data_IF_149658109619
#
_entry.id   IF_149658109619
#
_cell.length_a   1.000
_cell.length_b   1.000
_cell.length_c   1.000
_cell.angle_alpha   90.00
_cell.angle_beta   90.00
_cell.angle_gamma   90.00
#
_symmetry.space_group_name_H-M   'P 1'
#
loop_
_entity.id
_entity.type
_entity.pdbx_description
1 polymer ?
#
# COMPACT_ATOMS: atom_id res chain seq x y z
N UNK A 1 19.81 -23.97 -18.31
CA UNK A 1 18.38 -23.88 -17.73
C UNK A 1 17.39 -24.83 -17.92
N UNK A 2 16.79 -25.46 -17.28
CA UNK A 2 15.70 -26.70 -17.79
C UNK A 2 14.27 -25.82 -17.40
N UNK A 3 13.55 -24.84 -16.24
CA UNK A 3 12.59 -24.52 -16.01
C UNK A 3 12.62 -22.91 -15.41
N UNK A 4 12.21 -21.77 -15.91
CA UNK A 4 11.98 -20.67 -15.54
C UNK A 4 10.21 -20.46 -15.02
N UNK A 5 10.22 -19.84 -14.05
CA UNK A 5 8.79 -19.27 -13.63
C UNK A 5 8.64 -17.98 -13.59
N UNK A 6 7.79 -17.28 -14.47
CA UNK A 6 7.20 -16.01 -14.86
C UNK A 6 6.69 -15.24 -14.73
N UNK A 7 6.72 -14.03 -13.44
CA UNK A 7 5.81 -13.44 -12.92
C UNK A 7 5.23 -12.71 -14.04
N UNK A 8 3.82 -12.86 -14.69
CA UNK A 8 2.60 -12.98 -15.51
C UNK A 8 1.29 -11.99 -15.20
N UNK A 9 1.56 -10.96 -15.88
CA UNK A 9 0.23 -10.12 -15.91
C UNK A 9 -0.94 -10.32 -16.69
N UNK A 10 -0.39 -10.97 -17.77
CA UNK A 10 -1.40 -10.82 -18.93
C UNK A 10 -1.53 -10.18 -20.22
N UNK A 11 -0.86 -8.86 -20.04
CA UNK A 11 -0.54 -7.89 -20.86
C UNK A 11 0.42 -8.22 -21.77
N UNK A 12 0.60 -7.17 -23.03
CA UNK A 12 1.72 -7.05 -24.05
C UNK A 12 3.31 -7.49 -23.56
N UNK A 13 3.67 -6.55 -22.59
CA UNK A 13 4.88 -7.14 -22.10
C UNK A 13 5.28 -8.30 -21.67
N UNK A 14 4.62 -8.64 -20.66
CA UNK A 14 4.84 -10.09 -20.06
C UNK A 14 4.44 -11.16 -20.90
N UNK A 15 3.40 -11.12 -21.85
CA UNK A 15 2.98 -12.15 -23.05
C UNK A 15 3.78 -12.55 -23.97
N UNK A 16 4.77 -10.87 -24.59
CA UNK A 16 6.05 -11.24 -25.16
C UNK A 16 7.31 -11.98 -24.44
N UNK A 17 7.25 -11.33 -23.51
CA UNK A 17 8.02 -12.22 -22.23
C UNK A 17 8.07 -13.43 -22.23
N UNK A 18 7.46 -14.31 -22.18
CA UNK A 18 6.74 -15.14 -21.67
C UNK A 18 7.17 -16.33 -23.14
N UNK A 19 7.00 -16.19 -24.31
CA UNK A 19 7.08 -16.22 -25.29
C UNK A 19 9.07 -16.55 -25.99
N UNK A 20 9.29 -14.94 -25.12
CA UNK A 20 10.94 -14.71 -25.75
C UNK A 20 11.89 -15.90 -24.79
N UNK A 21 11.56 -15.94 -23.75
CA UNK A 21 12.07 -16.40 -22.91
C UNK A 21 12.21 -17.97 -23.20
N UNK A 22 10.98 -18.66 -23.29
CA UNK A 22 10.95 -19.81 -24.10
C UNK A 22 11.89 -20.54 -25.25
N UNK A 23 11.97 -19.33 -26.22
CA UNK A 23 12.45 -19.49 -27.60
C UNK A 23 14.26 -19.44 -27.25
N UNK A 24 14.34 -18.48 -26.43
CA UNK A 24 15.76 -18.19 -25.88
C UNK A 24 16.47 -18.74 -25.15
N UNK A 25 15.92 -19.20 -24.30
CA UNK A 25 16.53 -20.89 -23.30
C UNK A 25 16.09 -22.27 -23.50
N UNK A 26 15.33 -22.33 -24.96
CA UNK A 26 14.98 -23.65 -25.02
C UNK A 26 14.38 -24.18 -23.71
N UNK A 27 13.21 -23.71 -22.95
CA UNK A 27 13.35 -24.36 -21.80
C UNK A 27 11.61 -24.28 -21.30
N UNK A 28 11.41 -25.23 -20.32
CA UNK A 28 10.23 -25.39 -19.98
C UNK A 28 9.72 -23.42 -19.27
N UNK A 29 8.93 -23.28 -19.22
CA UNK A 29 7.99 -22.28 -18.74
C UNK A 29 6.66 -22.09 -17.99
N UNK A 30 6.89 -21.76 -17.29
CA UNK A 30 5.71 -21.55 -15.64
C UNK A 30 5.43 -20.56 -15.61
N UNK A 31 4.12 -19.87 -16.00
CA UNK A 31 3.36 -18.79 -15.74
C UNK A 31 2.81 -18.63 -14.13
N UNK A 32 3.04 -17.61 -13.53
CA UNK A 32 2.59 -16.96 -12.05
C UNK A 32 2.04 -15.56 -12.31
N UNK A 33 0.65 -15.75 -11.71
CA UNK A 33 -0.16 -14.29 -11.16
C UNK A 33 -0.67 -14.32 -10.37
N UNK A 34 -0.53 -13.31 -9.44
CA UNK A 34 -0.99 -13.24 -7.99
C UNK A 34 -2.32 -12.43 -8.43
N UNK A 35 -3.46 -13.12 -7.07
CA UNK A 35 -4.28 -12.31 -7.01
C UNK A 35 -4.26 -11.38 -5.82
N UNK A 36 -3.96 -9.82 -5.81
CA UNK A 36 -3.73 -9.19 -4.79
C UNK A 36 -5.04 -8.10 -4.65
N UNK A 37 -6.07 -8.55 -5.61
CA UNK A 37 -7.18 -7.73 -5.40
C UNK A 37 -7.47 -6.75 -6.77
N UNK A 38 -7.09 -7.09 -7.86
CA UNK A 38 -7.21 -6.37 -9.31
C UNK A 38 -8.09 -7.02 -9.87
N UNK A 39 -9.05 -7.54 -9.35
CA UNK A 39 -10.66 -8.09 -9.89
C UNK A 39 -10.27 -8.87 -11.50
N UNK A 40 -10.88 -8.23 -12.48
CA UNK A 40 -11.08 -8.03 -13.53
C UNK A 40 -10.21 -8.73 -14.62
N UNK A 41 -8.59 -8.54 -14.18
CA UNK A 41 -7.41 -8.64 -15.11
C UNK A 41 -7.36 -10.55 -14.66
N UNK A 42 -7.99 -11.09 -14.02
CA UNK A 42 -7.46 -12.20 -13.90
C UNK A 42 -8.32 -13.16 -15.09
N UNK A 43 -9.52 -12.98 -15.70
CA UNK A 43 -9.91 -13.55 -16.11
C UNK A 43 -9.51 -13.93 -17.92
N UNK A 44 -10.12 -15.59 -18.02
CA UNK A 44 -9.21 -16.14 -19.42
C UNK A 44 -7.62 -15.89 -19.02
N UNK A 45 -7.10 -15.63 -18.00
CA UNK A 45 -5.45 -15.68 -17.79
C UNK A 45 -4.59 -16.84 -17.89
N UNK A 46 -5.02 -17.80 -17.47
CA UNK A 46 -4.63 -19.65 -17.95
C UNK A 46 -4.99 -19.58 -19.06
N UNK A 47 -5.72 -19.39 -19.83
CA UNK A 47 -5.86 -20.32 -21.28
C UNK A 47 -4.76 -18.80 -21.87
N UNK A 48 -4.68 -18.16 -21.94
CA UNK A 48 -3.75 -16.90 -22.34
C UNK A 48 -2.34 -17.52 -22.40
N UNK A 49 -2.21 -17.74 -21.29
CA UNK A 49 -0.54 -18.22 -20.55
C UNK A 49 -0.15 -19.33 -21.84
N UNK A 50 -0.77 -20.35 -21.63
CA UNK A 50 -0.64 -21.59 -22.01
C UNK A 50 -0.53 -21.40 -23.58
N UNK A 51 -1.64 -20.74 -24.51
CA UNK A 51 -1.56 -20.02 -25.82
C UNK A 51 -0.53 -19.51 -26.14
N UNK A 52 0.23 -18.46 -24.49
CA UNK A 52 1.44 -17.81 -25.12
C UNK A 52 2.58 -18.80 -25.11
N UNK A 53 2.78 -19.90 -24.77
CA UNK A 53 3.74 -21.01 -24.44
C UNK A 53 4.07 -21.55 -23.19
N UNK A 54 3.39 -21.36 -22.11
CA UNK A 54 3.52 -21.74 -20.68
C UNK A 54 3.27 -23.17 -20.57
N UNK A 55 3.83 -23.79 -20.18
CA UNK A 55 3.40 -25.54 -19.80
C UNK A 55 2.38 -25.78 -18.54
N UNK A 56 2.33 -24.61 -17.79
CA UNK A 56 1.23 -24.35 -16.63
C UNK A 56 1.31 -23.00 -16.33
N UNK A 57 0.44 -22.69 -15.85
CA UNK A 57 -0.53 -21.31 -15.05
C UNK A 57 -1.02 -21.62 -13.94
N UNK A 58 -0.27 -21.13 -12.72
CA UNK A 58 -0.54 -20.86 -11.75
C UNK A 58 -1.41 -19.46 -11.11
N UNK A 59 -2.13 -18.91 -10.60
CA UNK A 59 -3.12 -18.08 -9.96
C UNK A 59 -3.10 -18.70 -9.05
N UNK A 60 -2.25 -17.57 -7.29
CA UNK A 60 -1.98 -17.38 -6.48
C UNK A 60 -3.29 -16.67 -5.83
N UNK A 61 -4.45 -16.94 -5.18
CA UNK A 61 -5.60 -16.23 -4.44
C UNK A 61 -4.34 -15.62 -2.74
N UNK A 62 -4.22 -14.52 -2.94
CA UNK A 62 -3.28 -14.18 -2.24
C UNK A 62 -4.10 -12.03 -1.48
N UNK A 63 -5.06 -12.32 -1.46
CA UNK A 63 -5.72 -11.31 -1.06
C UNK A 63 -5.81 -11.08 0.30
N UNK A 64 -6.00 -12.09 0.84
CA UNK A 64 -5.91 -12.35 2.73
C UNK A 64 -4.85 -11.87 3.04
N UNK A 65 -3.80 -12.98 2.54
CA UNK A 65 -2.29 -12.77 2.84
C UNK A 65 -1.62 -11.42 2.86
N UNK A 66 -2.41 -10.63 1.43
CA UNK A 66 -2.11 -9.85 1.21
C UNK A 66 -2.25 -8.39 2.11
N UNK A 67 -3.57 -8.44 2.53
CA UNK A 67 -4.46 -7.73 3.75
C UNK A 67 -3.52 -7.70 4.83
N UNK A 68 -3.46 -8.94 5.44
CA UNK A 68 -3.18 -9.77 6.91
C UNK A 68 -1.68 -9.58 6.53
N UNK A 69 -0.63 -9.67 6.18
CA UNK A 69 0.47 -9.62 6.07
C UNK A 69 1.15 -8.64 6.05
N UNK A 70 0.80 -7.21 4.99
CA UNK A 70 1.58 -6.47 3.76
C UNK A 70 0.61 -5.30 4.36
N UNK A 71 -0.57 -5.01 4.45
CA UNK A 71 -1.47 -4.09 4.48
C UNK A 71 -1.54 -3.21 6.04
N UNK A 72 -2.07 -4.31 6.41
CA UNK A 72 -2.33 -4.25 8.30
C UNK A 72 -0.79 -3.76 8.91
N UNK A 73 0.19 -4.66 8.90
CA UNK A 73 1.38 -4.69 9.58
C UNK A 73 2.08 -3.01 9.13
N UNK A 74 2.07 -2.13 7.50
CA UNK A 74 2.57 -1.25 7.16
C UNK A 74 1.47 -0.26 8.18
N UNK A 75 0.24 -0.06 8.08
CA UNK A 75 -0.48 0.78 9.20
C UNK A 75 -0.28 0.46 10.51
N UNK A 76 -0.03 -0.34 10.84
CA UNK A 76 0.61 -0.40 12.22
C UNK A 76 1.92 0.44 12.31
N UNK A 77 2.54 0.53 11.40
CA UNK A 77 3.76 1.32 11.21
C UNK A 77 3.28 2.95 11.74
N UNK A 78 2.09 3.10 10.80
CA UNK A 78 2.11 4.61 10.52
C UNK A 78 2.95 4.57 9.19
N UNK A 79 3.46 3.83 8.56
CA UNK A 79 4.06 3.83 7.09
C UNK A 79 3.83 4.79 6.33
N UNK A 80 3.96 5.88 5.34
CA UNK A 80 3.39 6.42 4.46
C UNK A 80 5.10 7.30 3.52
N UNK A 81 5.52 7.17 2.79
CA UNK A 81 6.35 7.50 1.85
C UNK A 81 5.93 8.73 1.46
N UNK A 82 7.09 9.99 1.91
CA UNK A 82 7.11 11.11 1.70
C UNK A 82 5.95 11.72 2.15
N UNK A 83 5.48 11.43 3.30
CA UNK A 83 4.11 12.10 3.95
C UNK A 83 2.56 11.78 2.88
N UNK A 84 2.79 11.00 1.80
CA UNK A 84 1.74 11.12 1.17
C UNK A 84 1.14 9.68 0.63
N UNK A 85 2.30 8.79 0.20
CA UNK A 85 2.27 7.56 -0.51
C UNK A 85 2.24 6.33 0.65
N UNK A 86 0.78 5.95 0.50
CA UNK A 86 0.46 4.45 0.68
C UNK A 86 1.02 3.65 0.90
N UNK A 87 1.91 3.40 -0.10
CA UNK A 87 3.14 2.32 -1.06
C UNK A 87 2.50 1.13 -0.74
N UNK A 88 0.89 0.72 -1.89
CA UNK A 88 0.32 0.20 -1.96
C UNK A 88 0.93 -1.20 -3.09
N UNK A 89 1.71 0.04 -4.16
CA UNK A 89 2.38 -0.82 -5.37
C UNK A 89 4.13 -1.75 -4.45
N UNK A 90 4.31 -0.77 -3.35
CA UNK A 90 5.69 -1.21 -2.89
C UNK A 90 5.75 -2.50 -1.92
N UNK A 91 4.44 -2.23 -1.42
CA UNK A 91 3.98 -4.03 -0.49
C UNK A 91 3.61 -4.75 -1.20
N UNK A 92 2.73 -4.73 -2.81
CA UNK A 92 2.40 -5.56 -3.25
C UNK A 92 3.08 -6.74 -4.24
N UNK A 93 4.56 -5.72 -4.29
CA UNK A 93 5.66 -6.65 -5.47
C UNK A 93 6.44 -7.51 -4.01
N UNK A 94 6.58 -7.80 -3.10
CA UNK A 94 7.28 -8.61 -2.30
C UNK A 94 6.01 -9.55 -1.55
N UNK A 95 4.95 -9.29 -2.20
CA UNK A 95 3.82 -10.44 -1.76
C UNK A 95 3.88 -11.09 -3.31
N UNK A 96 3.31 -10.57 -4.10
CA UNK A 96 4.08 -11.42 -5.81
C UNK A 96 4.56 -12.04 -5.45
N UNK A 97 6.15 -11.65 -5.40
CA UNK A 97 7.56 -12.06 -5.69
C UNK A 97 7.64 -13.59 -5.02
N UNK A 98 7.17 -13.11 -3.13
CA UNK A 98 7.19 -14.28 -2.32
C UNK A 98 6.25 -15.50 -3.26
N UNK A 99 5.00 -15.62 -3.61
CA UNK A 99 4.07 -16.70 -4.13
C UNK A 99 4.82 -17.12 -5.75
N UNK A 100 5.70 -16.47 -5.87
CA UNK A 100 6.37 -16.70 -7.35
C UNK A 100 7.56 -17.51 -7.08
N UNK A 101 8.44 -17.14 -5.72
CA UNK A 101 9.49 -17.92 -5.25
C UNK A 101 8.94 -19.44 -4.97
N UNK A 102 7.61 -19.60 -4.14
CA UNK A 102 7.28 -20.61 -3.47
C UNK A 102 6.59 -21.53 -4.90
N UNK A 103 6.17 -20.75 -6.16
CA UNK A 103 5.88 -21.99 -6.85
C UNK A 103 7.06 -22.51 -7.66
N UNK A 104 8.50 -21.56 -7.45
CA UNK A 104 9.42 -21.80 -8.35
C UNK A 104 10.58 -23.01 -7.74
N UNK A 105 10.05 -22.91 -6.09
CA UNK A 105 10.83 -23.71 -5.62
C UNK A 105 10.03 -25.26 -5.86
N UNK A 106 8.44 -25.27 -5.66
CA UNK A 106 7.85 -26.31 -5.79
C UNK A 106 8.05 -26.97 -7.22
N UNK A 107 7.67 -26.04 -8.08
CA UNK A 107 8.20 -26.78 -9.67
C UNK A 107 9.60 -26.96 -10.31
N UNK A 108 10.42 -27.06 -8.95
CA UNK A 108 11.84 -27.39 -9.07
C UNK A 108 12.51 -26.85 -9.96
N UNK A 109 12.08 -25.09 -10.44
CA UNK A 109 12.74 -24.03 -11.26
C UNK A 109 14.01 -23.35 -11.13
N UNK A 110 15.08 -23.65 -12.20
CA UNK A 110 16.61 -22.88 -11.82
C UNK A 110 16.31 -21.54 -12.25
N UNK A 111 15.58 -20.27 -12.25
CA UNK A 111 15.22 -19.27 -12.42
C UNK A 111 13.66 -19.11 -12.01
N UNK A 112 13.49 -17.70 -12.02
CA UNK A 112 12.55 -16.63 -11.75
C UNK A 112 12.83 -15.62 -12.89
N UNK A 113 11.52 -14.94 -13.78
CA UNK A 113 11.97 -13.62 -14.17
C UNK A 113 10.96 -12.54 -14.52
N UNK A 114 10.65 -11.69 -14.37
CA UNK A 114 9.85 -10.71 -14.19
C UNK A 114 9.99 -9.90 -15.45
N UNK A 115 9.20 -8.86 -15.95
CA UNK A 115 8.43 -8.03 -17.06
C UNK A 115 8.83 -6.32 -16.71
N UNK A 116 9.33 -6.38 -15.41
CA UNK A 116 9.31 -4.87 -14.81
C UNK A 116 10.72 -4.10 -15.74
N UNK A 117 10.18 -2.96 -15.76
CA UNK A 117 11.24 -1.66 -16.75
C UNK A 117 12.45 -1.51 -16.27
N UNK A 118 13.54 -1.31 -16.37
CA UNK A 118 14.98 -0.83 -15.94
C UNK A 118 14.83 0.99 -15.02
N UNK A 119 14.02 1.46 -15.51
CA UNK A 119 13.66 2.35 -14.79
C UNK A 119 12.71 2.67 -13.76
N UNK A 120 11.84 1.49 -13.30
CA UNK A 120 10.92 1.41 -12.23
C UNK A 120 11.49 0.80 -11.13
N UNK A 121 11.10 1.00 -9.95
CA UNK A 121 11.23 0.60 -8.82
C UNK A 121 10.72 -1.22 -8.70
N UNK A 122 10.10 -1.42 -9.17
CA UNK A 122 9.48 -2.59 -9.28
C UNK A 122 10.26 -3.76 -9.91
N UNK A 123 11.01 -3.51 -10.49
CA UNK A 123 12.69 -4.38 -10.53
C UNK A 123 13.35 -4.89 -9.18
N UNK A 124 13.49 -4.05 -8.71
CA UNK A 124 14.32 -3.57 -7.53
C UNK A 124 13.37 -4.64 -6.10
N UNK A 125 12.48 -4.13 -6.44
CA UNK A 125 11.24 -4.87 -5.52
C UNK A 125 11.38 -6.58 -5.42
N UNK A 126 10.82 -7.13 -7.02
CA UNK A 126 10.91 -8.48 -7.24
C UNK A 126 12.70 -9.15 -7.22
N UNK A 127 13.35 -8.47 -7.10
CA UNK A 127 14.97 -8.97 -7.13
C UNK A 127 15.19 -9.21 -5.99
N UNK A 128 15.27 -8.27 -4.94
CA UNK A 128 15.35 -7.98 -3.66
C UNK A 128 14.65 -8.86 -2.81
N UNK A 129 13.49 -9.20 -2.90
CA UNK A 129 12.54 -9.96 -2.12
C UNK A 129 12.47 -11.76 -2.94
N UNK A 130 13.61 -12.01 -4.16
CA UNK A 130 13.59 -13.12 -4.49
C UNK A 130 15.22 -13.51 -3.78
N UNK A 131 16.09 -12.52 -3.93
CA UNK A 131 17.37 -12.81 -3.39
C UNK A 131 17.26 -12.94 -1.89
N UNK A 132 16.02 -12.50 -1.42
CA UNK A 132 15.91 -13.11 0.20
C UNK A 132 15.41 -14.42 0.57
N UNK A 133 14.54 -14.91 -0.02
CA UNK A 133 13.39 -15.35 0.07
C UNK A 133 14.07 -16.93 -0.71
N UNK A 134 15.26 -16.91 -1.75
CA UNK A 134 15.47 -18.27 -2.02
C UNK A 134 16.87 -17.72 -3.18
N UNK A 135 18.44 -17.27 -2.34
CA UNK A 135 18.92 -17.05 -2.88
C UNK A 135 20.02 -17.72 -4.06
N UNK A 136 19.89 -18.69 -4.04
CA UNK A 136 19.85 -20.02 -5.03
C UNK A 136 19.05 -19.94 -6.48
N UNK A 137 18.10 -19.01 -6.63
CA UNK A 137 17.46 -18.77 -8.09
C UNK A 137 18.16 -17.74 -8.71
N UNK A 138 18.15 -18.23 -9.89
CA UNK A 138 18.71 -17.38 -10.99
C UNK A 138 17.58 -15.93 -10.96
N UNK A 139 17.86 -14.72 -11.06
CA UNK A 139 16.79 -13.97 -11.43
C UNK A 139 16.60 -12.95 -12.55
N UNK A 140 16.25 -13.61 -13.81
CA UNK A 140 16.28 -12.84 -15.05
C UNK A 140 15.29 -11.48 -15.17
N UNK A 141 15.95 -10.51 -15.72
CA UNK A 141 15.20 -8.98 -15.55
C UNK A 141 15.53 -8.38 -17.22
N UNK A 142 14.61 -9.16 -18.30
CA UNK A 142 14.90 -9.27 -20.03
C UNK A 142 15.37 -7.72 -20.21
N UNK A 143 14.43 -6.36 -19.76
CA UNK A 143 14.40 -5.28 -19.62
C UNK A 143 16.01 -4.93 -19.60
N UNK A 144 16.76 -5.48 -18.86
CA UNK A 144 18.10 -5.38 -18.52
C UNK A 144 19.47 -5.69 -19.54
N UNK A 145 18.42 -6.53 -20.39
CA UNK A 145 19.59 -7.56 -21.11
C UNK A 145 19.18 -6.59 -22.75
N UNK A 146 20.89 -6.75 -23.36
CA UNK A 146 21.21 -5.89 -24.35
C UNK A 146 20.44 -6.52 -25.62
N UNK A 147 20.01 -7.81 -25.75
CA UNK A 147 19.45 -8.55 -27.09
C UNK A 147 17.94 -8.25 -26.92
N UNK A 148 17.03 -8.61 -25.52
CA UNK A 148 15.95 -7.86 -25.41
C UNK A 148 15.74 -6.25 -25.67
N UNK A 149 16.16 -5.95 -25.35
CA UNK A 149 16.43 -4.16 -25.44
C UNK A 149 16.47 -4.01 -27.43
N UNK A 150 17.69 -4.54 -27.99
CA UNK A 150 17.65 -4.59 -29.07
C UNK A 150 16.43 -5.25 -30.54
N UNK A 151 16.10 -6.27 -29.56
CA UNK A 151 14.53 -6.50 -30.20
C UNK A 151 13.27 -5.98 -29.83
N UNK A 152 13.35 -5.29 -28.50
CA UNK A 152 11.94 -4.36 -28.29
C UNK A 152 12.26 -2.96 -28.34
N UNK A 153 13.02 -2.51 -28.66
CA UNK A 153 12.98 -0.89 -28.68
C UNK A 153 12.17 -0.35 -28.37
N UNK A 154 10.77 -0.82 -28.25
CA UNK A 154 9.00 0.13 -28.06
C UNK A 154 8.98 -0.69 -28.10
N UNK A 155 7.33 -0.37 -28.10
CA UNK A 155 5.57 -1.40 -28.06
C UNK A 155 5.64 -1.75 -29.15
N UNK A 156 5.67 -0.73 -30.42
CA UNK A 156 5.78 -1.28 -31.93
C UNK A 156 6.28 -2.53 -32.15
N UNK A 157 7.26 -2.69 -31.95
CA UNK A 157 8.11 -3.92 -31.82
C UNK A 157 7.78 -5.15 -31.53
N UNK A 158 7.25 -5.07 -29.98
CA UNK A 158 6.86 -6.10 -29.17
C UNK A 158 4.76 -6.40 -29.84
N UNK A 159 4.20 -5.27 -30.65
CA UNK A 159 2.92 -5.75 -31.30
C UNK A 159 3.39 -6.66 -32.58
N UNK A 160 4.36 -6.30 -33.33
CA UNK A 160 4.63 -6.78 -34.14
C UNK A 160 5.20 -8.30 -34.20
N UNK A 161 6.11 -8.29 -33.38
CA UNK A 161 6.24 -10.00 -32.71
C UNK A 161 5.21 -10.43 -31.95
N UNK A 162 4.21 -10.11 -30.80
CA UNK A 162 3.08 -10.68 -30.91
C UNK A 162 1.99 -11.61 -31.98
N UNK A 163 2.15 -10.82 -32.98
CA UNK A 163 1.03 -11.07 -34.42
C UNK A 163 2.25 -11.96 -34.87
N UNK A 164 3.49 -11.59 -34.86
CA UNK A 164 4.24 -12.90 -35.85
C UNK A 164 4.19 -14.39 -34.79
N UNK A 165 4.01 -14.56 -33.78
CA UNK A 165 3.73 -15.63 -33.04
C UNK A 165 2.75 -16.33 -32.30
N UNK A 166 1.47 -15.37 -33.04
CA UNK A 166 -0.09 -15.60 -32.62
C UNK A 166 -0.27 -15.47 -31.16
N UNK A 167 0.17 -14.38 -30.49
CA UNK A 167 0.35 -14.20 -29.34
C UNK A 167 -1.18 -13.28 -29.04
N UNK A 168 -1.98 -13.82 -28.41
CA UNK A 168 -3.48 -13.20 -28.35
C UNK A 168 -3.11 -11.69 -27.23
N UNK A 169 -2.85 -10.82 -27.77
CA UNK A 169 -2.46 -9.52 -26.91
C UNK A 169 -4.39 -8.82 -27.34
N UNK A 170 -4.71 -8.18 -26.97
CA UNK A 170 -5.94 -7.79 -27.16
C UNK A 170 -5.46 -6.28 -27.13
N UNK A 171 -5.61 -5.54 -28.67
CA UNK A 171 -4.57 -4.53 -29.33
C UNK A 171 -5.92 -3.11 -28.29
N UNK A 172 -5.35 -2.62 -27.03
CA UNK A 172 -6.06 -1.25 -26.22
C UNK A 172 -5.45 -0.83 -27.02
N UNK A 173 -6.73 0.67 -27.48
CA UNK A 173 -6.56 1.69 -27.73
C UNK A 173 -5.08 2.10 -26.65
N UNK A 174 -4.18 3.23 -27.31
CA UNK A 174 -3.70 3.60 -26.41
C UNK A 174 -4.10 4.08 -25.20
N UNK A 175 -4.12 3.93 -23.74
CA UNK A 175 -4.63 4.18 -23.00
C UNK A 175 -3.48 5.78 -22.73
N UNK A 176 -3.98 6.95 -22.23
CA UNK A 176 -3.10 8.07 -22.11
C UNK A 176 -2.15 8.03 -20.52
N UNK A 177 -2.57 7.04 -19.93
CA UNK A 177 -1.69 7.09 -18.72
C UNK A 177 -1.03 5.03 -18.71
N UNK A 178 -0.51 4.78 -17.50
CA UNK A 178 -0.21 3.33 -17.13
C UNK A 178 -1.32 3.52 -15.71
N UNK A 179 -1.53 2.11 -15.82
CA UNK A 179 -2.46 1.74 -14.30
C UNK A 179 -1.97 0.54 -13.96
N UNK A 180 -1.97 0.41 -12.29
CA UNK A 180 -1.47 -0.65 -11.44
C UNK A 180 -2.68 -0.94 -10.19
N UNK A 181 -3.38 -1.52 -10.34
CA UNK A 181 -5.01 -2.03 -9.24
C UNK A 181 -4.22 -3.11 -8.55
N UNK A 182 -4.53 -2.93 -6.81
CA UNK A 182 -4.46 -4.20 -6.40
C UNK A 182 -5.21 -3.38 -4.67
N UNK A 183 -5.64 -4.73 -3.74
CA UNK A 183 -6.84 -4.34 -2.99
C UNK A 183 -6.12 -3.15 -2.05
N UNK A 184 -5.23 -2.39 -1.71
CA UNK A 184 -5.36 -1.56 -1.17
C UNK A 184 -5.39 -0.05 -1.99
N UNK A 185 -4.88 0.05 -3.27
CA UNK A 185 -5.37 1.34 -4.16
C UNK A 185 -5.28 1.50 -5.83
N UNK A 186 -5.20 2.36 -6.65
CA UNK A 186 -5.14 2.07 -8.13
C UNK A 186 -3.81 3.48 -8.11
N UNK A 187 -2.75 3.15 -8.64
CA UNK A 187 -2.07 4.04 -8.88
C UNK A 187 -1.96 4.28 -10.42
N UNK A 188 -2.00 5.11 -10.65
CA UNK A 188 -1.80 6.05 -12.39
C UNK A 188 -0.59 7.08 -12.50
N UNK A 189 0.24 6.59 -13.47
CA UNK A 189 1.48 7.31 -13.67
C UNK A 189 1.80 7.25 -15.94
N UNK A 190 2.73 8.19 -15.97
CA UNK A 190 3.08 8.09 -17.17
C UNK A 190 1.81 8.91 -18.27
N UNK A 191 2.49 9.15 -19.75
CA UNK A 191 1.72 9.40 -20.80
C UNK A 191 0.51 11.44 -20.29
N UNK A 192 0.05 11.40 -20.09
CA UNK A 192 -0.18 12.80 -19.53
C UNK A 192 -0.10 13.13 -18.42
N UNK A 193 0.18 12.50 -17.18
CA UNK A 193 0.33 12.50 -16.44
C UNK A 193 2.22 13.34 -16.09
N UNK A 194 2.84 12.79 -16.88
CA UNK A 194 4.41 13.70 -17.22
C UNK A 194 4.28 15.09 -17.28
N UNK A 195 3.64 15.69 -17.57
CA UNK A 195 3.22 16.71 -17.59
C UNK A 195 2.67 17.37 -15.76
N UNK A 196 3.41 17.90 -15.47
CA UNK A 196 3.27 18.07 -13.87
C UNK A 196 2.22 19.41 -13.84
N UNK A 197 2.03 20.26 -14.79
CA UNK A 197 1.00 21.05 -14.97
C UNK A 197 -0.21 20.40 -15.41
N UNK A 198 -0.52 19.28 -15.62
CA UNK A 198 -1.67 18.27 -15.76
C UNK A 198 -2.51 18.84 -14.90
N UNK A 199 -3.81 18.87 -14.71
CA UNK A 199 -4.35 18.79 -13.88
C UNK A 199 -5.63 17.32 -13.58
N UNK A 200 -5.44 16.51 -12.77
CA UNK A 200 -5.64 15.14 -12.44
C UNK A 200 -7.12 15.55 -11.62
N UNK A 201 -7.73 16.59 -11.74
CA UNK A 201 -8.70 16.61 -10.80
C UNK A 201 -9.85 17.64 -12.08
N UNK A 202 -9.28 17.93 -13.58
CA UNK A 202 -10.46 18.16 -14.32
C UNK A 202 -11.54 17.91 -14.54
N UNK A 203 -12.46 18.03 -14.99
CA UNK A 203 -13.49 16.44 -15.67
C UNK A 203 -13.10 15.96 -16.94
N UNK A 204 -12.09 16.40 -17.74
CA UNK A 204 -11.04 15.49 -18.58
C UNK A 204 -10.72 14.26 -17.70
N UNK A 205 -10.73 14.67 -16.52
CA UNK A 205 -9.73 13.58 -16.04
C UNK A 205 -10.32 12.52 -15.18
N UNK A 206 -11.92 12.57 -15.42
CA UNK A 206 -12.79 11.62 -14.18
C UNK A 206 -12.43 10.29 -14.59
N UNK A 207 -12.65 10.07 -15.84
CA UNK A 207 -12.86 8.71 -16.26
C UNK A 207 -11.75 7.99 -15.74
N UNK A 208 -10.50 8.57 -15.37
CA UNK A 208 -8.79 7.79 -15.16
C UNK A 208 -9.50 7.24 -13.65
N UNK A 209 -10.02 7.90 -12.60
CA UNK A 209 -10.48 6.98 -11.26
C UNK A 209 -11.56 6.42 -11.62
N UNK A 210 -11.01 5.00 -10.59
CA UNK A 210 -12.30 3.94 -10.36
C UNK A 210 -12.49 3.47 -9.41
N UNK A 211 -11.95 3.52 -8.61
CA UNK A 211 -12.45 3.51 -6.61
C UNK A 211 -12.77 4.32 -6.16
N UNK A 212 -12.83 5.80 -6.86
CA UNK A 212 -13.49 6.98 -5.78
C UNK A 212 -14.36 7.79 -6.97
N UNK A 213 -15.90 8.47 -6.34
CA UNK A 213 -15.96 9.89 -7.35
C UNK A 213 -15.50 10.99 -6.98
N UNK A 214 -15.69 11.71 -7.81
CA UNK A 214 -15.24 13.39 -7.39
C UNK A 214 -15.83 13.81 -6.27
N UNK A 215 -14.89 14.37 -5.85
CA UNK A 215 -15.60 15.07 -4.26
C UNK A 215 -16.52 15.81 -4.51
N UNK A 216 -16.97 16.38 -5.38
CA UNK A 216 -17.76 17.39 -5.67
C UNK A 216 -19.34 16.74 -6.26
N UNK A 217 -19.45 15.31 -6.89
CA UNK A 217 -20.03 14.36 -6.85
C UNK A 217 -20.70 13.29 -5.79
N UNK A 218 -19.65 13.33 -4.78
CA UNK A 218 -19.70 12.57 -3.39
C UNK A 218 -21.14 13.46 -2.87
N UNK A 219 -21.99 12.35 -2.19
CA UNK A 219 -23.08 12.39 -1.26
C UNK A 219 -23.19 13.96 -0.97
N UNK A 220 -24.51 15.07 -0.43
CA UNK A 220 -24.50 16.12 0.13
C UNK A 220 -24.71 15.45 1.80
N UNK A 221 -25.38 14.56 1.93
CA UNK A 221 -24.98 14.14 3.42
C UNK A 221 -23.80 13.04 4.27
N UNK A 222 -23.38 13.52 5.15
CA UNK A 222 -22.14 12.88 6.02
C UNK A 222 -22.32 11.45 6.25
N UNK A 223 -21.61 10.69 5.96
CA UNK A 223 -21.61 9.31 6.73
C UNK A 223 -20.60 8.93 8.03
N UNK A 224 -21.21 7.99 8.99
CA UNK A 224 -20.56 7.93 9.74
C UNK A 224 -19.78 6.63 9.66
N UNK A 225 -18.55 6.41 9.90
CA UNK A 225 -18.40 5.14 10.32
C UNK A 225 -17.39 4.57 11.77
N UNK A 226 -17.58 3.77 12.23
CA UNK A 226 -16.79 3.25 13.47
C UNK A 226 -15.98 2.14 12.96
N UNK A 227 -14.77 1.98 13.55
CA UNK A 227 -13.96 1.01 13.76
C UNK A 227 -13.35 0.66 15.30
N UNK A 228 -13.21 -0.50 14.84
CA UNK A 228 -12.90 -0.91 16.26
C UNK A 228 -11.06 -1.73 15.91
N UNK A 229 -10.25 -1.16 17.30
CA UNK A 229 -8.89 -1.52 17.42
C UNK A 229 -9.13 -2.73 18.47
N UNK A 230 -7.88 -3.41 17.95
CA UNK A 230 -7.35 -4.54 18.98
C UNK A 230 -6.09 -4.43 18.92
N UNK A 231 -4.95 -3.94 19.55
CA UNK A 231 -3.37 -4.08 19.53
C UNK A 231 -3.07 -3.46 18.46
N UNK A 232 -3.89 -2.71 17.26
CA UNK A 232 -3.23 -1.96 16.40
C UNK A 232 -3.63 -2.17 15.06
N UNK A 233 -5.03 -3.44 15.33
CA UNK A 233 -5.22 -3.70 14.10
C UNK A 233 -7.25 -3.53 14.03
N UNK A 234 -7.43 -3.06 12.77
CA UNK A 234 -8.31 -3.01 12.98
C UNK A 234 -9.33 -4.36 12.86
N UNK A 235 -10.30 -4.56 13.72
CA UNK A 235 -10.94 -5.77 13.93
C UNK A 235 -12.29 -5.93 13.47
N UNK A 236 -13.15 -4.70 13.23
CA UNK A 236 -14.37 -4.62 13.29
C UNK A 236 -14.76 -2.88 12.86
N UNK A 237 -15.89 -3.00 11.60
CA UNK A 237 -16.56 -1.65 11.72
C UNK A 237 -17.70 -1.86 11.86
N UNK A 238 -18.70 -0.08 11.93
CA UNK A 238 -20.05 -0.21 11.56
C UNK A 238 -20.21 1.19 10.84
N UNK A 239 -21.42 0.76 9.85
CA UNK A 239 -21.58 2.23 9.03
C UNK A 239 -22.58 1.55 8.52
N UNK A 240 -23.66 2.74 8.14
CA UNK A 240 -24.82 2.31 7.38
C UNK A 240 -24.53 1.86 5.79
N UNK A 241 -25.23 0.77 5.94
CA UNK A 241 -25.43 0.02 4.53
C UNK A 241 -24.12 -1.29 4.31
N UNK A 242 -23.57 -1.58 5.81
CA UNK A 242 -22.94 -2.56 5.46
C UNK A 242 -22.94 -3.87 5.31
N UNK A 243 -24.35 -4.26 5.88
CA UNK A 243 -24.82 -5.10 5.07
C UNK A 243 -25.04 -5.42 3.40
N UNK A 244 -25.63 -4.53 3.08
CA UNK A 244 -25.35 -4.29 1.48
C UNK A 244 -24.17 -4.61 0.72
N UNK A 245 -23.18 -4.02 1.53
CA UNK A 245 -21.32 -4.00 1.21
C UNK A 245 -21.13 -5.47 1.27
N UNK A 246 -21.59 -6.09 2.43
CA UNK A 246 -21.15 -7.84 2.27
C UNK A 246 -22.10 -8.76 1.61
N UNK A 247 -22.95 -8.41 0.91
CA UNK A 247 -23.67 -8.65 0.14
C UNK A 247 -23.19 -8.92 -1.38
N UNK A 248 -22.58 -7.67 -1.56
CA UNK A 248 -22.19 -6.57 -3.21
C UNK A 248 -21.06 -7.82 -2.88
N UNK A 249 -19.94 -8.07 -2.28
CA UNK A 249 -18.58 -8.32 -2.01
C UNK A 249 -18.85 -9.61 -1.99
N UNK A 250 -19.96 -10.78 -1.95
CA UNK A 250 -20.02 -11.71 -1.05
C UNK A 250 -18.98 -12.17 0.32
N UNK A 251 -18.84 -10.95 0.88
CA UNK A 251 -17.90 -11.38 2.44
C UNK A 251 -18.64 -11.99 3.02
N UNK A 252 -18.40 -13.18 4.06
CA UNK A 252 -18.77 -13.38 5.60
C UNK A 252 -18.60 -12.71 6.49
N UNK A 253 -19.24 -11.78 7.85
CA UNK A 253 -18.66 -12.02 8.65
C UNK A 253 -18.35 -13.09 9.38
N UNK A 254 -17.17 -12.95 10.07
CA UNK A 254 -16.38 -13.43 11.36
C UNK A 254 -17.52 -13.52 12.77
N UNK A 255 -17.75 -12.48 12.51
CA UNK A 255 -19.22 -11.85 13.92
C UNK A 255 -19.92 -10.80 13.50
N UNK A 256 -21.16 -10.40 14.44
CA UNK A 256 -21.61 -9.70 14.53
C UNK A 256 -22.06 -9.48 16.00
N UNK A 257 -21.59 -8.32 16.70
CA UNK A 257 -21.57 -8.28 18.14
C UNK A 257 -21.57 -6.78 18.30
N UNK A 258 -22.89 -6.29 19.10
CA UNK A 258 -22.71 -4.71 19.81
C UNK A 258 -23.08 -3.78 18.55
N UNK A 259 -23.62 -4.54 17.48
CA UNK A 259 -23.79 -3.60 15.85
C UNK A 259 -22.54 -3.60 15.53
N UNK A 260 -21.64 -3.97 15.78
CA UNK A 260 -20.03 -3.95 15.05
C UNK A 260 -20.11 -5.33 13.76
N UNK A 261 -19.88 -5.22 12.74
CA UNK A 261 -19.30 -6.43 11.81
C UNK A 261 -17.82 -6.34 11.51
N UNK A 262 -17.60 -7.79 12.43
CA UNK A 262 -16.27 -8.59 11.99
C UNK A 262 -15.93 -9.01 11.29
N UNK A 263 -14.86 -8.96 10.39
CA UNK A 263 -14.20 -8.73 9.33
C UNK A 263 -12.87 -9.65 9.47
N UNK A 264 -12.15 -10.63 8.29
CA UNK A 264 -11.09 -10.72 7.98
C UNK A 264 -10.62 -9.38 7.37
N UNK A 265 -9.12 -9.26 7.72
CA UNK A 265 -8.25 -7.87 6.75
C UNK A 265 -8.96 -7.67 5.75
N UNK A 266 -9.07 -8.69 4.87
CA UNK A 266 -9.13 -8.07 3.01
C UNK A 266 -10.87 -7.73 3.21
N UNK A 267 -11.62 -8.79 4.09
CA UNK A 267 -13.07 -7.89 4.17
C UNK A 267 -12.79 -6.59 4.79
N UNK A 268 -12.05 -6.46 5.54
CA UNK A 268 -12.12 -4.63 6.31
C UNK A 268 -11.87 -4.20 4.95
N UNK A 269 -10.84 -4.30 4.64
CA UNK A 269 -10.34 -3.32 3.06
C UNK A 269 -11.07 -3.15 2.12
N UNK A 270 -11.91 -4.19 1.82
CA UNK A 270 -13.07 -4.09 0.90
C UNK A 270 -14.24 -3.46 0.88
N UNK A 271 -14.55 -3.47 2.38
CA UNK A 271 -15.81 -2.36 2.80
C UNK A 271 -14.75 -1.24 2.68
N UNK A 272 -14.15 -0.98 3.49
CA UNK A 272 -13.30 0.43 3.70
C UNK A 272 -13.18 1.36 2.47
N UNK A 273 -13.00 0.95 1.15
CA UNK A 273 -12.52 1.07 0.00
C UNK A 273 -14.10 1.81 -0.47
N UNK A 274 -15.37 1.19 -0.70
CA UNK A 274 -16.28 1.21 -0.99
C UNK A 274 -17.06 2.16 0.11
N UNK A 275 -16.65 2.56 1.39
CA UNK A 275 -17.35 3.78 1.87
C UNK A 275 -16.13 4.86 1.42
N UNK A 276 -15.01 4.75 1.37
CA UNK A 276 -14.41 6.43 1.04
C UNK A 276 -14.55 6.03 -0.58
N UNK A 277 -14.88 5.61 -1.33
CA UNK A 277 -14.65 5.61 -2.69
C UNK A 277 -15.48 6.49 -3.01
N UNK A 278 -17.10 5.64 -2.14
CA UNK A 278 -18.58 6.95 -2.97
C UNK A 278 -18.16 7.90 -2.01
N UNK A 279 -17.67 8.25 -0.81
CA UNK A 279 -17.69 10.31 -0.37
C UNK A 279 -16.47 10.67 -1.05
N UNK A 280 -15.57 10.06 -2.41
CA UNK A 280 -14.60 10.99 -2.43
C UNK A 280 -13.73 11.07 -1.72
N UNK A 281 -13.19 10.12 -0.92
CA UNK A 281 -11.70 10.09 -0.12
C UNK A 281 -10.62 9.61 -0.68
N UNK A 282 -9.68 9.80 -0.66
CA UNK A 282 -8.38 9.35 -0.78
C UNK A 282 -7.40 8.89 -2.02
N UNK A 283 -7.73 10.36 -2.92
CA UNK A 283 -7.12 10.83 -3.62
C UNK A 283 -5.74 11.53 -3.48
N UNK A 284 -4.54 11.01 -4.15
CA UNK A 284 -3.37 11.88 -3.74
C UNK A 284 -2.91 11.93 -5.15
N UNK A 285 -2.42 13.24 -5.41
CA UNK A 285 -1.00 13.66 -6.59
C UNK A 285 -0.23 13.98 -6.18
N UNK A 286 1.04 13.82 -6.61
CA UNK A 286 2.68 13.81 -5.97
C UNK A 286 3.64 13.59 -6.72
N UNK A 287 4.42 14.42 -6.67
CA UNK A 287 5.89 14.06 -7.49
C UNK A 287 6.92 13.21 -6.27
N UNK A 288 6.74 11.89 -6.80
CA UNK A 288 7.88 10.88 -5.60
C UNK A 288 9.09 10.76 -5.91
N UNK A 289 10.37 10.51 -5.25
CA UNK A 289 11.70 10.15 -5.37
C UNK A 289 11.83 9.16 -5.88
N UNK A 290 11.93 8.35 -6.87
CA UNK A 290 12.61 6.80 -7.35
C UNK A 290 13.32 6.79 -6.67
N UNK A 291 13.71 5.17 -6.13
CA UNK A 291 14.91 4.86 -5.38
C UNK A 291 16.07 4.39 -6.83
N UNK A 292 16.10 4.51 -7.70
CA UNK A 292 16.65 4.28 -8.80
C UNK A 292 17.35 5.93 -9.25
N UNK A 293 16.74 6.84 -8.57
CA UNK A 293 17.33 8.10 -8.43
C UNK A 293 16.78 9.25 -9.63
N UNK A 294 15.63 9.41 -9.60
CA UNK A 294 14.57 10.23 -10.87
C UNK A 294 12.84 10.37 -9.93
N UNK A 295 12.87 11.50 -10.33
CA UNK A 295 11.49 11.86 -9.85
C UNK A 295 10.24 11.51 -10.44
N UNK A 296 8.86 11.21 -10.03
CA UNK A 296 8.10 10.65 -10.93
C UNK A 296 6.90 10.75 -10.31
N UNK A 297 6.24 12.00 -11.28
CA UNK A 297 4.52 12.10 -10.72
C UNK A 297 3.59 10.84 -10.52
N UNK A 298 2.90 10.11 -9.72
CA UNK A 298 1.87 9.34 -9.65
C UNK A 298 0.86 10.34 -8.74
N UNK A 299 -0.43 9.94 -9.32
CA UNK A 299 -2.09 9.91 -9.09
C UNK A 299 -2.32 8.63 -8.33
N UNK A 300 -2.99 8.66 -7.27
CA UNK A 300 -3.44 7.32 -6.57
C UNK A 300 -4.82 7.63 -5.75
N UNK A 301 -5.43 6.40 -5.76
CA UNK A 301 -6.99 6.19 -5.22
C UNK A 301 -6.10 5.20 -4.24
N UNK A 302 -6.55 5.93 -2.76
CA UNK A 302 -6.33 4.54 -1.82
C UNK A 302 -7.48 4.97 -0.38
N UNK A 303 -8.63 4.82 -0.85
CA UNK A 303 -9.94 5.20 -0.25
C UNK A 303 -10.12 4.88 1.32
N UNK A 304 -10.16 3.39 0.90
CA UNK A 304 -10.09 2.67 2.77
C UNK A 304 -8.72 2.88 3.00
N UNK A 305 -7.52 2.57 2.81
CA UNK A 305 -6.39 3.30 3.47
C UNK A 305 -6.17 4.33 3.89
N UNK A 306 -7.00 5.43 3.14
CA UNK A 306 -6.79 6.71 4.22
C UNK A 306 -8.43 6.54 5.30
N UNK A 307 -8.59 5.75 5.18
CA UNK A 307 -10.13 5.95 6.09
C UNK A 307 -9.21 4.97 7.68
N UNK A 308 -8.64 4.01 7.21
CA UNK A 308 -7.82 2.97 7.81
C UNK A 308 -6.78 3.44 8.66
N UNK A 309 -5.64 4.61 7.63
CA UNK A 309 -4.66 5.26 8.52
C UNK A 309 -4.96 6.48 9.59
N UNK A 310 -6.61 7.23 9.02
CA UNK A 310 -6.55 8.35 10.08
C UNK A 310 -7.32 7.94 11.11
N UNK A 311 -8.16 6.46 11.47
CA UNK A 311 -8.72 6.31 12.44
C UNK A 311 -7.71 5.62 13.27
N UNK A 312 -6.80 4.88 12.77
CA UNK A 312 -5.42 4.17 14.03
C UNK A 312 -4.83 5.38 14.24
N UNK A 313 -4.40 6.28 13.43
CA UNK A 313 -4.14 7.74 14.22
C UNK A 313 -4.90 8.09 15.54
N UNK A 314 -5.99 8.17 15.40
CA UNK A 314 -6.85 8.84 16.54
C UNK A 314 -7.04 7.57 17.87
N UNK A 315 -6.86 6.16 17.95
CA UNK A 315 -7.06 5.30 19.05
C UNK A 315 -5.60 5.41 19.44
N UNK A 316 -3.94 5.64 18.64
CA UNK A 316 -2.89 5.52 19.19
C UNK A 316 -2.85 7.23 20.13
N UNK A 317 -3.65 8.45 20.10
CA UNK A 317 -3.46 9.06 20.32
C UNK A 317 -3.90 9.51 21.61
N UNK A 318 -4.68 8.82 21.70
CA UNK A 318 -5.51 8.65 23.64
C UNK A 318 -4.71 7.20 24.20
N UNK A 319 -3.99 5.93 23.39
CA UNK A 319 -3.50 5.07 24.24
C UNK A 319 -2.11 4.49 23.86
N UNK A 320 -1.37 5.32 23.36
CA UNK A 320 0.09 5.15 23.86
C UNK A 320 1.10 6.20 24.43
N UNK A 321 1.61 5.79 25.32
CA UNK A 321 2.83 6.48 25.66
C UNK A 321 3.26 7.62 24.74
N UNK A 322 3.25 8.93 25.26
CA UNK A 322 3.90 10.07 24.62
C UNK A 322 5.83 9.61 23.93
N UNK A 323 6.49 9.08 24.68
CA UNK A 323 7.45 8.70 24.32
C UNK A 323 7.75 8.18 23.38
N UNK A 324 6.75 7.21 23.57
CA UNK A 324 6.92 5.73 23.01
C UNK A 324 6.31 5.92 21.81
N UNK A 325 5.42 7.12 21.51
CA UNK A 325 4.75 7.71 20.23
C UNK A 325 6.06 8.34 19.18
N UNK A 326 6.52 8.95 19.76
CA UNK A 326 7.26 10.13 19.40
C UNK A 326 8.88 9.56 19.00
N UNK A 327 9.16 8.12 19.57
CA UNK A 327 10.08 7.46 18.90
C UNK A 327 9.27 6.23 17.71
N UNK A 328 8.48 5.64 17.59
CA UNK A 328 7.78 4.85 16.85
C UNK A 328 7.60 6.24 15.73
N UNK A 329 7.34 7.42 15.54
CA UNK A 329 6.84 8.41 14.74
C UNK A 329 8.61 8.67 13.89
N UNK A 330 9.57 8.54 14.71
CA UNK A 330 10.71 9.63 14.22
C UNK A 330 11.11 7.81 13.40
N UNK A 331 10.68 7.10 13.20
CA UNK A 331 11.38 5.67 12.46
C UNK A 331 10.30 5.26 11.41
N UNK A 332 9.22 6.51 11.42
CA UNK A 332 8.15 6.01 10.46
C UNK A 332 9.09 6.12 8.46
N UNK A 333 9.64 7.22 8.70
CA UNK A 333 10.53 7.66 6.78
C UNK A 333 11.46 6.68 6.70
N UNK A 334 12.13 5.98 7.81
CA UNK A 334 12.50 4.67 7.54
C UNK A 334 12.49 3.77 7.15
N UNK A 335 11.16 3.20 8.09
CA UNK A 335 10.26 1.91 7.78
C UNK A 335 9.90 2.00 6.57
N UNK A 336 9.41 3.35 6.25
CA UNK A 336 8.43 3.72 4.65
C UNK A 336 9.56 3.85 3.64
N UNK A 337 10.91 4.22 3.85
CA UNK A 337 11.63 3.81 3.14
C UNK A 337 12.73 2.56 2.39
N UNK A 338 12.63 1.68 3.58
CA UNK A 338 13.12 0.29 3.02
C UNK A 338 11.68 -0.39 2.58
N UNK A 339 10.31 0.06 2.71
CA UNK A 339 9.21 -1.10 2.04
C UNK A 339 9.70 -0.05 0.51
N UNK A 340 9.37 1.17 0.52
CA UNK A 340 9.47 1.66 -1.01
C UNK A 340 10.61 0.96 -1.94
N UNK A 341 11.76 1.26 -1.21
CA UNK A 341 13.12 0.39 -2.04
C UNK A 341 13.06 -0.96 -1.96
N UNK A 342 11.82 -1.96 -1.84
CA UNK A 342 11.56 -2.86 -2.08
C UNK A 342 12.76 -4.21 -0.63
N UNK A 343 13.06 -3.22 0.30
CA UNK A 343 13.58 -4.33 1.46
C UNK A 343 12.44 -4.39 2.57
N UNK A 344 11.47 -5.56 1.26
CA UNK A 344 10.38 -6.12 3.00
C UNK A 344 10.74 -6.89 3.57
N UNK A 345 11.86 -7.78 3.03
CA UNK A 345 11.91 -8.85 4.03
C UNK A 345 13.53 -9.09 4.67
N UNK A 346 13.84 -8.02 4.93
CA UNK A 346 15.29 -7.29 5.25
C UNK A 346 15.17 -7.57 6.64
N UNK A 347 16.42 -7.90 7.67
CA UNK A 347 16.25 -8.01 9.31
C UNK A 347 16.15 -6.44 9.65
N UNK A 348 16.82 -5.11 9.06
CA UNK A 348 16.26 -4.33 9.54
C UNK A 348 15.21 -4.01 9.92
N UNK A 349 13.94 -4.40 8.58
CA UNK A 349 12.77 -3.89 8.40
C UNK A 349 12.07 -4.85 9.62
N UNK A 350 12.40 -6.50 9.24
CA UNK A 350 11.98 -7.30 10.81
C UNK A 350 12.08 -6.53 12.29
N UNK A 351 13.16 -6.01 12.35
CA UNK A 351 13.53 -5.17 13.75
C UNK A 351 12.88 -3.99 14.07
N UNK A 352 12.70 -3.26 12.63
CA UNK A 352 11.63 -2.27 13.26
C UNK A 352 10.17 -2.41 13.04
N UNK A 353 9.67 -3.40 12.03
CA UNK A 353 8.50 -4.14 13.03
C UNK A 353 8.32 -4.63 14.19
N UNK A 354 9.13 -5.36 14.77
CA UNK A 354 9.36 -6.09 16.42
C UNK A 354 8.93 -4.64 17.19
N UNK A 355 9.54 -3.64 17.22
CA UNK A 355 9.81 -2.54 17.83
C UNK A 355 7.96 -1.88 17.44
N UNK A 356 7.64 -1.22 16.58
CA UNK A 356 6.20 -1.17 16.22
C UNK A 356 5.43 -1.99 16.81
N UNK A 357 4.93 -3.62 16.57
CA UNK A 357 4.27 -4.45 17.10
C UNK A 357 4.29 -4.02 18.85
N UNK A 358 5.46 -3.92 19.54
CA UNK A 358 5.48 -3.56 20.76
C UNK A 358 5.05 -2.46 21.02
N UNK A 359 5.05 -1.13 19.93
CA UNK A 359 4.05 -0.25 20.76
C UNK A 359 2.81 -0.53 20.73
N UNK A 360 2.17 -1.11 20.19
CA UNK A 360 1.05 -1.08 19.70
C UNK A 360 -0.08 -2.20 20.64
N UNK A 361 0.55 -2.52 21.38
CA UNK A 361 -0.36 -3.28 22.51
C UNK A 361 -1.19 -3.28 23.18
N UNK A 362 -1.49 -1.78 23.65
CA UNK A 362 -2.69 -1.10 23.86
C UNK A 362 -3.29 -0.36 22.99
N UNK A 363 -2.99 -0.24 21.83
CA UNK A 363 -3.70 0.85 20.95
C UNK A 363 -4.68 -0.35 20.43
N UNK A 364 -6.13 -0.40 21.16
CA UNK A 364 -7.34 -1.08 21.41
C UNK A 364 -8.61 -0.11 21.45
N UNK A 365 -9.14 0.18 20.90
CA UNK A 365 -10.16 1.17 21.09
C UNK A 365 -11.49 1.01 19.83
N UNK A 366 -12.12 2.12 20.54
CA UNK A 366 -13.17 2.62 19.15
C UNK A 366 -12.67 3.64 18.56
N UNK A 367 -12.83 4.16 17.23
CA UNK A 367 -12.86 5.36 17.01
C UNK A 367 -14.20 5.68 15.76
N UNK A 368 -14.68 6.98 15.74
CA UNK A 368 -15.54 7.74 14.58
C UNK A 368 -15.30 8.42 13.81
N UNK A 369 -15.61 8.29 12.67
CA UNK A 369 -15.32 8.96 11.38
C UNK A 369 -16.05 9.63 11.07
N UNK A 370 -16.01 11.04 10.61
CA UNK A 370 -17.03 11.30 9.71
C UNK A 370 -16.46 11.53 8.19
N UNK A 371 -17.17 11.06 6.76
CA UNK A 371 -16.97 11.14 5.71
C UNK A 371 -17.69 12.14 5.75
N UNK A 372 -16.98 12.94 4.51
CA UNK A 372 -17.89 14.15 3.59
C UNK A 372 -17.00 14.67 2.58
N UNK A 373 -17.26 14.34 1.53
CA UNK A 373 -16.99 15.39 0.11
C UNK A 373 -15.81 15.25 0.15
N UNK A 374 -15.07 13.87 0.21
CA UNK A 374 -13.45 13.93 -0.10
C UNK A 374 -12.56 13.89 1.24
N UNK A 375 -13.29 14.22 2.93
CA UNK A 375 -12.69 14.99 3.79
C UNK A 375 -12.77 13.58 4.81
N UNK A 376 -11.92 12.94 5.51
CA UNK A 376 -11.85 12.71 6.62
C UNK A 376 -11.80 13.07 7.86
N UNK A 377 -13.00 12.75 8.90
CA UNK A 377 -12.78 14.17 10.37
C UNK A 377 -12.86 12.93 11.35
N UNK A 378 -12.40 13.28 12.43
CA UNK A 378 -12.43 12.52 13.53
C UNK A 378 -13.57 12.90 14.37
N UNK A 379 -14.41 12.39 14.81
CA UNK A 379 -15.67 12.48 15.28
C UNK A 379 -16.00 11.99 16.59
N UNK A 380 -15.03 11.27 16.85
CA UNK A 380 -14.66 10.71 18.63
C UNK A 380 -13.81 9.44 18.10
N UNK A 381 -13.23 9.22 19.75
CA UNK A 381 -12.52 8.23 20.28
C UNK A 381 -12.69 7.71 21.54
N UNK A 382 -12.59 6.39 21.56
CA UNK A 382 -12.91 5.48 23.16
C UNK A 382 -11.89 4.62 23.13
N UNK A 383 -11.51 4.13 24.61
CA UNK A 383 -10.62 3.16 24.83
C UNK A 383 -10.37 2.91 26.45
N UNK A 384 -10.45 1.73 26.74
CA UNK A 384 -10.56 1.30 28.81
C UNK A 384 -8.95 1.55 28.64
N UNK A 385 -8.17 1.27 27.83
CA UNK A 385 -6.64 1.68 27.66
C UNK A 385 -6.49 3.34 27.55
N UNK A 386 -7.25 3.89 27.45
CA UNK A 386 -7.07 5.71 27.60
C UNK A 386 -5.78 6.11 28.45
N UNK A 387 -4.84 6.86 28.03
CA UNK A 387 -3.89 7.69 28.84
C UNK A 387 -4.40 8.89 28.72
N UNK A 388 -5.67 9.09 28.16
CA UNK A 388 -5.91 10.89 28.63
C UNK A 388 -7.38 10.54 29.60
N UNK A 389 -6.86 11.42 30.63
CA UNK A 389 -7.69 11.64 31.72
C UNK A 389 -8.46 13.44 31.87
N UNK A 390 -9.52 12.98 31.89
CA UNK A 390 -10.45 14.25 32.05
C UNK A 390 -10.35 15.40 33.28
N UNK A 391 -10.13 14.05 34.19
CA UNK A 391 -10.09 15.10 35.59
C UNK A 391 -8.76 16.09 35.52
N UNK A 392 -7.26 15.44 34.78
CA UNK A 392 -6.01 15.89 34.96
C UNK A 392 -6.14 16.99 33.63
N UNK A 393 -6.96 17.29 32.78
CA UNK A 393 -6.86 17.69 31.29
C UNK A 393 -8.27 18.81 31.38
N UNK A 394 -8.65 18.40 32.36
CA UNK A 394 -9.61 19.98 32.15
C UNK A 394 -8.70 21.27 32.75
N UNK A 395 -10.05 22.09 32.17
CA UNK A 395 -9.46 23.75 32.66
C UNK A 395 -10.43 24.47 33.74
N UNK A 396 -11.42 23.39 34.29
CA UNK A 396 -12.11 24.16 34.86
C UNK A 396 -11.14 23.51 36.68
N UNK A 397 -12.00 22.98 37.67
CA UNK A 397 -11.15 22.88 38.85
C UNK A 397 -11.07 21.46 39.18
N UNK A 398 -10.02 21.01 39.05
CA UNK A 398 -9.45 19.63 39.55
C UNK A 398 -10.28 19.02 40.76
N UNK A 399 -11.08 18.52 40.75
CA UNK A 399 -11.89 17.87 42.19
C UNK A 399 -10.81 16.57 42.68
N UNK A 400 -9.95 16.67 42.02
CA UNK A 400 -8.70 15.00 42.36
C UNK A 400 -7.33 16.34 43.26
N UNK A 401 -7.44 17.23 42.89
CA UNK A 401 -6.06 18.14 42.96
C UNK A 401 -4.68 17.13 42.10
N UNK A 402 -4.79 16.44 41.09
CA UNK A 402 -3.91 15.32 40.76
C UNK A 402 -3.16 16.11 40.00
N UNK A 403 -3.21 17.18 39.61
CA UNK A 403 -2.06 17.98 39.03
C UNK A 403 -1.41 19.45 39.87
N UNK A 404 -0.27 19.89 40.36
CA UNK A 404 -0.23 21.19 40.85
C UNK A 404 0.12 22.20 40.00
N UNK A 405 -0.26 23.10 39.69
CA UNK A 405 0.50 23.92 38.69
C UNK A 405 1.62 24.36 39.47
N UNK A 406 1.58 24.67 40.58
CA UNK A 406 3.38 25.25 41.18
C UNK A 406 4.76 24.28 41.05
N UNK A 407 4.38 23.16 40.40
CA UNK A 407 4.96 22.32 39.86
C UNK A 407 6.01 22.31 38.56
N UNK A 408 4.89 23.21 37.76
CA UNK A 408 5.47 23.79 36.32
C UNK A 408 6.86 24.89 36.51
N UNK A 409 6.34 25.91 37.37
CA UNK A 409 7.60 26.80 37.64
C UNK A 409 9.21 26.58 37.78
N UNK A 410 9.31 24.91 38.65
CA UNK A 410 10.62 24.18 38.45
C UNK A 410 10.99 23.78 37.65
N UNK A 411 9.77 23.05 36.62
CA UNK A 411 10.16 22.89 35.80
C UNK A 411 10.84 23.85 34.30
N UNK A 412 10.03 24.49 34.42
CA UNK A 412 10.40 25.77 33.21
C UNK A 412 11.31 26.66 33.63
N UNK A 413 11.80 26.60 34.72
CA UNK A 413 13.19 27.51 34.96
C UNK A 413 14.29 26.47 34.80
N UNK A 414 14.01 25.22 34.87
CA UNK A 414 15.46 24.62 34.48
C UNK A 414 15.37 24.34 33.20
N UNK A 415 14.08 24.20 32.87
CA UNK A 415 14.57 24.35 30.78
C UNK A 415 14.71 25.78 30.01
N UNK A 416 14.61 26.73 30.95
CA UNK A 416 14.53 27.91 30.32
C UNK A 416 16.35 28.27 30.57
N UNK A 417 17.08 27.60 31.63
CA UNK A 417 18.56 27.59 32.02
C UNK A 417 19.50 27.67 30.68
N UNK A 418 19.36 26.33 29.91
CA UNK A 418 20.05 26.24 28.09
C UNK A 418 19.81 27.63 27.16
N UNK A 419 18.26 28.07 27.59
CA UNK A 419 17.83 28.71 26.43
C UNK A 419 18.74 30.48 27.03
N UNK A 420 18.55 30.91 28.28
CA UNK A 420 19.41 31.81 28.59
C UNK A 420 21.17 31.85 28.38
N UNK A 421 21.36 30.85 28.58
CA UNK A 421 22.74 30.78 27.90
C UNK A 421 23.03 31.25 26.56
N UNK A 422 22.49 30.49 25.63
CA UNK A 422 22.10 30.58 24.55
C UNK A 422 21.70 32.35 24.27
N UNK A 423 21.20 33.00 24.66
CA UNK A 423 20.94 34.20 24.73
C UNK A 423 21.96 35.13 25.09
N UNK A 424 22.72 35.09 26.32
CA UNK A 424 23.76 35.47 26.61
C UNK A 424 25.11 35.53 25.35
N UNK A 425 25.06 34.59 24.69
CA UNK A 425 25.84 34.24 23.65
C UNK A 425 25.73 35.03 22.83
N UNK A 426 24.81 34.87 22.62
CA UNK A 426 24.09 35.63 21.13
C UNK A 426 24.67 37.38 21.92
N UNK A 427 23.76 37.83 22.60
CA UNK A 427 24.08 39.38 23.20
C UNK A 427 25.31 39.60 22.94
N UNK A 428 26.49 38.57 23.56
CA UNK A 428 28.14 39.01 23.48
C UNK A 428 28.36 39.46 22.18
N UNK A 429 28.13 38.98 21.12
CA UNK A 429 28.68 38.33 20.01
C UNK A 429 27.83 39.71 18.84
N UNK A 430 27.01 40.47 19.71
CA UNK A 430 26.81 41.74 19.23
C UNK A 430 27.36 42.96 19.92
#
# INVERSE_FOLDING_TARGET
MKKIVVAYSGGLDTSVLLSWLKNKYQCEIVAYCADVGQEEELDGLEVKATTTGASKCFIGDLREEFARDYIFPMFQAGAIYEGQYFLGTSIARPCIAKGMVEIALRENADAVAHGATGKGNDQVRFELSAAMLAPKLVVIAPWRMDDFRAEFPGRAEMIAYAEKHNIPVQASAKKPYSMDRNLLHISFEAGMLEDTWFDATAPSARDMYKLSVAPEDAPDQPEYVHLLFENGLCTALKADGTDALLDQFSLKPLAVKDGFTYLSPYGIMKVLNALGGRNGCGRVDMVENRFVGMKSRGVYETPGGSILFAAHRQVESITMDREVMHLRDSLIPKYAALVYNGFWFSPERDALQALVTESQKHVTGEVRLKLYKGNIMAAGRRSAFSLYDEAIATMEKDPTQSYNQNDATGFISLNALRLKASARRASAAL
#
